data_IF_826894365136
#
_entry.id   IF_826894365136
#
_cell.length_a   1.000
_cell.length_b   1.000
_cell.length_c   1.000
_cell.angle_alpha   90.00
_cell.angle_beta   90.00
_cell.angle_gamma   90.00
#
_symmetry.space_group_name_H-M   'P 1'
#
loop_
_entity.id
_entity.type
_entity.pdbx_description
1 polymer ?
#
# COMPACT_ATOMS: atom_id res chain seq x y z
N UNK A 1 -12.03 -12.53 2.23
CA UNK A 1 -11.45 -11.24 1.61
C UNK A 1 -11.81 -10.02 3.27
N UNK A 2 -12.77 -10.09 3.84
CA UNK A 2 -12.84 -9.31 4.47
C UNK A 2 -11.83 -9.25 5.71
N UNK A 3 -11.57 -10.23 6.18
CA UNK A 3 -10.20 -10.27 7.29
C UNK A 3 -9.06 -8.92 6.79
N UNK A 4 -8.94 -9.07 5.06
CA UNK A 4 -7.82 -8.45 4.17
C UNK A 4 -8.22 -7.31 4.43
N UNK A 5 -8.97 -6.90 4.60
CA UNK A 5 -9.86 -5.50 3.88
C UNK A 5 -9.63 -4.41 5.09
N UNK A 6 -10.07 -5.15 6.39
CA UNK A 6 -10.17 -4.48 7.79
C UNK A 6 -8.65 -4.42 8.31
N UNK A 7 -7.73 -5.12 8.20
CA UNK A 7 -6.45 -5.51 8.52
C UNK A 7 -5.82 -4.34 7.52
N UNK A 8 -5.59 -4.25 6.56
CA UNK A 8 -4.99 -3.27 5.55
C UNK A 8 -5.72 -1.47 5.45
N UNK A 9 -7.62 -1.49 5.41
CA UNK A 9 -8.13 -0.48 5.76
C UNK A 9 -8.25 0.37 6.88
N UNK A 10 -8.17 -0.32 8.56
CA UNK A 10 -7.92 -0.07 9.32
C UNK A 10 -6.64 -0.18 10.32
N UNK A 11 -6.56 -1.09 10.58
CA UNK A 11 -5.40 -1.59 11.37
C UNK A 11 -3.98 -0.95 11.01
N UNK A 12 -3.56 -0.86 9.48
CA UNK A 12 -2.32 -0.24 9.74
C UNK A 12 -2.12 0.99 9.28
N UNK A 13 -3.76 1.76 9.51
CA UNK A 13 -3.66 3.26 9.54
C UNK A 13 -3.83 3.80 11.11
N UNK A 14 -4.45 2.34 12.06
CA UNK A 14 -4.28 3.05 13.42
C UNK A 14 -2.81 2.89 14.03
N UNK A 15 -1.96 1.50 12.93
CA UNK A 15 -0.28 1.98 13.41
C UNK A 15 0.24 3.18 13.34
N UNK A 16 -0.19 3.63 12.00
CA UNK A 16 0.44 5.10 11.27
C UNK A 16 0.25 6.29 12.58
N UNK A 17 -1.32 6.31 13.26
CA UNK A 17 -1.47 7.24 13.99
C UNK A 17 -0.68 7.09 15.14
N UNK A 18 -0.69 6.17 15.87
CA UNK A 18 0.18 6.07 16.77
C UNK A 18 1.84 6.21 16.10
N UNK A 19 2.09 5.99 15.36
CA UNK A 19 3.71 6.65 14.99
C UNK A 19 3.44 8.28 14.60
N UNK A 20 2.66 9.00 14.43
CA UNK A 20 2.47 10.25 14.11
C UNK A 20 2.58 11.16 15.93
N UNK A 21 1.35 9.96 16.58
CA UNK A 21 1.87 10.73 17.92
C UNK A 21 2.85 10.73 18.84
N UNK A 22 3.64 9.65 18.57
CA UNK A 22 4.70 9.11 19.24
C UNK A 22 5.87 10.38 18.71
N UNK A 23 5.77 10.37 17.12
CA UNK A 23 7.23 11.34 16.52
C UNK A 23 7.34 12.64 17.33
N UNK A 24 6.36 13.59 18.01
CA UNK A 24 7.46 14.18 18.74
C UNK A 24 7.86 13.87 19.72
N UNK A 25 8.21 12.66 20.39
CA UNK A 25 9.17 12.49 21.56
C UNK A 25 10.18 11.69 20.76
N UNK A 26 10.40 11.12 19.80
CA UNK A 26 11.02 10.12 18.59
C UNK A 26 12.22 11.09 18.08
N UNK A 27 13.86 11.05 18.86
CA UNK A 27 14.64 11.77 17.77
C UNK A 27 15.64 11.08 17.28
N UNK A 28 15.49 10.95 15.98
CA UNK A 28 16.14 9.54 15.30
C UNK A 28 17.30 10.59 14.94
N UNK A 29 18.28 9.92 14.14
CA UNK A 29 19.84 10.02 14.07
C UNK A 29 19.24 10.31 12.14
N UNK A 30 20.58 10.85 11.90
CA UNK A 30 20.10 10.87 9.89
C UNK A 30 20.58 9.65 9.43
N UNK A 31 21.26 8.72 10.10
CA UNK A 31 21.86 7.26 9.52
C UNK A 31 20.19 6.58 9.60
N UNK A 32 19.34 6.39 10.81
CA UNK A 32 18.59 5.77 10.69
C UNK A 32 17.69 6.18 9.33
N UNK A 33 17.52 7.28 9.40
CA UNK A 33 16.61 7.65 8.03
C UNK A 33 16.90 7.01 6.44
N UNK A 34 18.52 6.89 6.45
CA UNK A 34 18.75 6.36 5.40
C UNK A 34 19.02 5.16 4.98
N UNK A 35 18.88 4.19 6.71
CA UNK A 35 18.25 2.93 6.98
C UNK A 35 16.62 2.77 6.19
N UNK A 36 15.73 3.15 7.01
CA UNK A 36 14.56 3.67 6.56
C UNK A 36 14.21 3.48 4.84
N UNK A 37 14.76 4.62 4.62
CA UNK A 37 14.92 4.68 3.09
C UNK A 37 15.38 3.42 1.89
N UNK A 38 16.53 2.52 2.35
CA UNK A 38 17.10 1.55 1.70
C UNK A 38 15.88 0.26 2.07
N UNK A 39 15.28 0.26 3.35
CA UNK A 39 14.10 -0.62 3.89
C UNK A 39 13.04 -0.25 2.93
N UNK A 40 12.62 0.45 2.72
CA UNK A 40 11.38 0.85 1.82
C UNK A 40 11.88 0.33 0.17
N UNK A 41 12.94 0.54 -0.43
CA UNK A 41 13.41 0.36 -1.83
C UNK A 41 13.39 -1.06 -1.57
N UNK A 42 13.68 -2.26 -0.91
CA UNK A 42 14.04 -3.22 -0.77
C UNK A 42 12.31 -3.65 -0.50
N UNK A 43 11.96 -3.04 -0.32
CA UNK A 43 9.92 -3.58 -0.01
C UNK A 43 9.49 -3.34 -1.47
N UNK A 44 9.73 -2.42 -2.31
CA UNK A 44 9.42 -2.14 -3.63
C UNK A 44 9.96 -3.25 -4.65
N UNK A 45 11.14 -3.34 -4.66
CA UNK A 45 11.89 -4.65 -5.21
C UNK A 45 11.28 -6.08 -4.80
N UNK A 46 10.88 -6.62 -3.92
CA UNK A 46 10.38 -7.17 -3.41
C UNK A 46 8.56 -7.38 -3.95
N UNK A 47 7.86 -6.14 -3.88
CA UNK A 47 6.65 -6.46 -4.67
C UNK A 47 6.88 -6.69 -6.14
N UNK A 48 7.57 -6.57 -7.14
CA UNK A 48 7.65 -6.70 -7.87
C UNK A 48 8.11 -8.25 -8.69
N UNK A 49 8.57 -8.98 -7.70
CA UNK A 49 9.14 -10.20 -7.83
C UNK A 49 7.35 -11.15 -7.60
N UNK A 50 6.73 -10.52 -6.91
CA UNK A 50 5.63 -11.29 -6.24
C UNK A 50 4.48 -11.89 -7.78
N UNK A 51 4.15 -13.03 -7.44
CA UNK A 51 3.54 -13.26 -8.13
C UNK A 51 2.26 -13.82 -7.95
N UNK A 52 1.54 -13.25 -6.78
CA UNK A 52 0.47 -13.89 -5.96
C UNK A 52 -0.29 -12.52 -5.56
N UNK A 53 -1.56 -12.67 -6.45
CA UNK A 53 -2.26 -10.84 -6.15
C UNK A 53 -2.30 -10.26 -4.94
N UNK A 54 -2.64 -11.23 -3.74
CA UNK A 54 -2.79 -11.02 -2.31
C UNK A 54 -1.57 -10.82 -1.70
N UNK A 55 -0.74 -11.07 -1.90
CA UNK A 55 0.58 -10.93 -1.63
C UNK A 55 1.20 -9.66 -2.14
N UNK A 56 1.10 -9.06 -3.08
CA UNK A 56 0.84 -8.66 -3.86
C UNK A 56 0.52 -7.00 -3.83
N UNK A 57 -0.41 -7.35 -3.55
CA UNK A 57 -1.45 -5.86 -2.49
C UNK A 57 -0.51 -6.05 -1.12
N UNK A 58 -0.43 -6.82 -0.51
CA UNK A 58 -0.03 -6.64 0.99
C UNK A 58 1.43 -5.74 0.89
N UNK A 59 2.03 -6.30 0.24
CA UNK A 59 3.57 -6.01 -0.05
C UNK A 59 3.84 -4.50 -0.72
N UNK A 60 2.50 -3.74 -1.54
CA UNK A 60 2.55 -2.67 -1.95
C UNK A 60 2.04 -1.63 -0.62
N UNK A 61 1.38 -2.22 0.10
CA UNK A 61 0.61 -0.92 1.28
C UNK A 61 1.45 -1.25 2.20
N UNK A 62 3.32 -1.86 2.18
CA UNK A 62 4.01 -2.08 2.98
C UNK A 62 5.12 -0.65 2.42
N UNK A 63 5.14 -0.77 1.45
CA UNK A 63 5.89 0.17 0.55
C UNK A 63 5.73 1.31 0.74
N UNK A 64 4.05 2.01 0.56
CA UNK A 64 3.79 2.78 0.72
C UNK A 64 4.12 3.91 2.74
N UNK A 65 3.95 2.63 3.51
CA UNK A 65 3.60 2.75 4.90
C UNK A 65 5.01 3.30 5.57
N UNK A 66 6.09 2.67 4.42
CA UNK A 66 7.41 3.08 5.26
C UNK A 66 8.06 4.41 4.60
N UNK A 67 7.84 4.62 3.28
CA UNK A 67 7.49 5.97 2.73
C UNK A 67 6.65 7.12 3.76
N UNK A 68 5.56 6.75 4.11
CA UNK A 68 5.01 7.84 5.29
C UNK A 68 6.04 7.67 6.96
N UNK A 69 6.34 6.32 7.06
CA UNK A 69 7.30 6.88 8.30
C UNK A 69 8.24 7.60 7.75
N UNK A 70 9.71 7.44 6.63
CA UNK A 70 10.04 7.93 6.56
C UNK A 70 9.92 9.88 6.61
N UNK A 71 8.74 9.57 5.82
CA UNK A 71 8.35 11.44 5.55
C UNK A 71 8.08 12.03 7.03
N UNK A 72 7.97 11.27 8.30
CA UNK A 72 6.98 11.64 9.46
C UNK A 72 8.52 12.14 10.10
N UNK A 73 9.69 11.27 9.77
CA UNK A 73 11.06 11.92 10.62
C UNK A 73 11.50 12.25 10.37
N UNK A 74 11.32 12.81 9.17
CA UNK A 74 11.85 14.12 8.10
C UNK A 74 11.67 15.32 8.49
N UNK A 75 10.98 15.27 10.04
CA UNK A 75 10.91 16.77 10.39
C UNK A 75 10.17 18.14 9.58
N UNK A 76 9.93 17.51 8.28
CA UNK A 76 9.19 18.83 7.58
C UNK A 76 7.77 19.32 8.02
N UNK A 77 7.58 20.62 8.40
CA UNK A 77 6.08 20.89 8.81
C UNK A 77 4.90 20.02 7.96
N UNK A 78 5.27 20.17 6.68
CA UNK A 78 4.73 19.70 5.61
C UNK A 78 4.59 18.66 5.27
N UNK A 79 5.27 17.77 6.09
CA UNK A 79 5.70 16.04 6.40
C UNK A 79 4.65 15.16 6.69
N UNK A 80 3.79 16.03 7.87
CA UNK A 80 2.76 15.83 8.39
C UNK A 80 1.44 15.58 7.85
N UNK A 81 1.09 16.91 6.83
CA UNK A 81 0.00 16.71 6.14
C UNK A 81 0.09 15.98 5.25
N UNK A 82 0.91 15.64 4.09
CA UNK A 82 1.52 14.56 2.85
C UNK A 82 1.37 13.31 3.66
N UNK A 83 2.12 12.49 5.07
CA UNK A 83 1.61 11.87 5.18
C UNK A 83 -0.37 10.90 6.14
N UNK A 84 -0.90 11.88 6.45
CA UNK A 84 -2.35 12.35 6.40
C UNK A 84 -2.69 12.08 5.10
N UNK A 85 -2.78 12.50 4.35
CA UNK A 85 -3.14 12.64 2.96
C UNK A 85 -2.95 10.86 2.67
N UNK A 86 -1.52 10.92 2.21
CA UNK A 86 -1.41 9.39 1.41
C UNK A 86 -1.78 8.34 2.47
N UNK A 87 -1.85 8.47 3.92
CA UNK A 87 -2.58 7.34 4.50
C UNK A 87 -4.37 7.23 4.40
N UNK A 88 -4.66 7.84 3.84
CA UNK A 88 -6.42 8.28 3.52
C UNK A 88 -6.44 7.76 2.10
N UNK A 89 -5.80 7.87 1.51
CA UNK A 89 -5.87 7.61 -0.16
C UNK A 89 -5.08 6.56 -0.15
N UNK A 90 -4.37 6.05 0.38
CA UNK A 90 -3.60 4.74 0.18
C UNK A 90 -4.64 3.28 0.95
N UNK A 91 -5.63 4.24 2.24
CA UNK A 91 -6.27 3.39 2.56
C UNK A 91 -7.71 3.02 1.53
N UNK A 92 -8.50 4.04 1.03
CA UNK A 92 -9.36 3.72 0.11
C UNK A 92 -8.99 2.86 -0.81
N UNK A 93 -7.34 2.99 -2.11
CA UNK A 93 -7.16 2.52 -3.03
C UNK A 93 -6.63 0.93 -2.34
N UNK A 94 -6.26 0.75 -1.30
CA UNK A 94 -5.68 -0.61 -0.73
C UNK A 94 -7.20 -1.47 -0.18
N UNK A 95 -8.16 -0.77 0.31
CA UNK A 95 -8.93 -1.73 0.37
C UNK A 95 -9.99 -1.94 -0.83
N UNK A 96 -10.37 -1.05 -1.81
CA UNK A 96 -10.60 -1.66 -3.38
C UNK A 96 -9.59 -3.09 -3.75
N UNK A 97 -8.22 -2.45 -3.93
CA UNK A 97 -7.85 -3.91 -4.41
C UNK A 97 -7.91 -5.13 -3.48
N UNK A 98 -7.71 -5.49 -2.23
CA UNK A 98 -8.07 -6.12 -1.85
C UNK A 98 -9.54 -7.13 -2.04
N UNK A 99 -10.63 -6.39 -2.04
CA UNK A 99 -11.78 -6.56 -2.81
C UNK A 99 -11.93 -6.58 -4.00
N UNK A 100 -11.31 -6.68 -5.11
CA UNK A 100 -11.06 -6.91 -6.70
C UNK A 100 -10.34 -8.21 -6.52
N UNK A 101 -9.12 -7.79 -5.96
CA UNK A 101 -8.42 -9.03 -6.21
C UNK A 101 -8.44 -10.66 -5.39
N UNK A 102 -10.07 -9.85 -3.92
CA UNK A 102 -9.76 -10.94 -3.65
C UNK A 102 -11.33 -11.68 -4.15
N UNK A 103 -11.78 -11.42 -4.61
CA UNK A 103 -13.43 -12.06 -5.20
C UNK A 103 -12.47 -12.81 -6.61
N UNK A 104 -12.08 -12.21 -7.13
CA UNK A 104 -11.48 -13.14 -8.28
C UNK A 104 -10.07 -14.16 -8.04
N UNK A 105 -9.64 -14.08 -6.92
CA UNK A 105 -9.53 -15.27 -6.58
C UNK A 105 -10.16 -16.26 -5.16
N UNK A 106 -10.90 -15.54 -5.38
CA UNK A 106 -12.48 -16.54 -4.60
C UNK A 106 -12.94 -17.58 -5.58
N UNK A 107 -12.96 -16.98 -6.70
CA UNK A 107 -13.40 -17.35 -8.13
C UNK A 107 -12.83 -18.32 -8.82
N UNK A 108 -11.58 -17.99 -8.79
CA UNK A 108 -10.43 -18.89 -9.62
C UNK A 108 -10.24 -19.70 -8.59
N UNK A 109 -10.16 -19.66 -7.43
CA UNK A 109 -9.62 -20.76 -6.84
C UNK A 109 -8.21 -20.51 -6.57
N UNK A 110 -7.74 -20.33 -6.91
CA UNK A 110 -6.05 -19.65 -7.38
C UNK A 110 -6.00 -18.89 -6.66
N UNK A 111 -4.43 -18.35 -6.26
CA UNK A 111 -3.89 -16.80 -5.87
C UNK A 111 -2.52 -16.13 -7.31
N UNK A 112 -2.27 -17.39 -8.06
CA UNK A 112 -1.78 -17.01 -9.20
C UNK A 112 -1.91 -16.09 -10.03
N UNK A 113 -1.94 -14.96 -10.66
CA UNK A 113 -1.95 -13.74 -11.52
C UNK A 113 -1.77 -14.60 -12.68
N UNK A 114 -1.11 -15.57 -13.23
CA UNK A 114 -0.92 -16.48 -14.54
C UNK A 114 -1.91 -17.08 -14.96
N UNK A 115 -2.64 -17.77 -13.72
CA UNK A 115 -3.72 -18.80 -14.10
C UNK A 115 -4.98 -18.14 -14.14
N UNK A 116 -5.40 -16.28 -13.05
CA UNK A 116 -6.39 -15.80 -13.57
C UNK A 116 -6.73 -14.80 -14.40
N UNK A 117 -5.45 -14.83 -15.15
CA UNK A 117 -5.49 -14.40 -16.63
C UNK A 117 -6.33 -15.03 -17.99
N UNK A 118 -6.34 -16.55 -17.67
CA UNK A 118 -7.12 -17.34 -18.73
C UNK A 118 -8.72 -17.21 -19.12
N UNK A 119 -9.17 -16.96 -17.74
CA UNK A 119 -10.61 -16.85 -17.86
C UNK A 119 -11.29 -15.75 -18.46
N UNK A 120 -12.70 -15.85 -18.87
CA UNK A 120 -13.49 -15.38 -19.85
C UNK A 120 -13.42 -13.64 -19.17
N UNK A 121 -14.14 -13.68 -18.07
CA UNK A 121 -14.45 -12.29 -17.19
C UNK A 121 -13.01 -11.32 -16.94
N UNK A 122 -11.74 -11.58 -17.82
CA UNK A 122 -10.77 -10.98 -17.01
C UNK A 122 -10.58 -9.89 -17.52
N UNK A 123 -11.29 -9.69 -18.55
CA UNK A 123 -11.14 -7.70 -19.06
C UNK A 123 -11.62 -6.89 -18.51
N UNK A 124 -12.83 -7.01 -17.13
CA UNK A 124 -13.70 -6.48 -16.69
C UNK A 124 -12.56 -6.16 -15.14
N UNK A 125 -12.09 -7.11 -14.70
CA UNK A 125 -11.38 -7.14 -13.45
C UNK A 125 -10.23 -6.71 -13.57
N UNK A 126 -9.53 -6.58 -15.06
CA UNK A 126 -8.04 -5.81 -15.15
C UNK A 126 -8.24 -4.25 -15.23
N UNK A 127 -9.57 -4.34 -16.05
CA UNK A 127 -9.82 -3.06 -15.68
C UNK A 127 -10.12 -2.24 -14.45
N UNK A 128 -10.64 -2.41 -13.66
CA UNK A 128 -11.32 -2.19 -12.53
C UNK A 128 -9.62 -2.24 -11.36
N UNK A 129 -9.31 -2.98 -11.47
CA UNK A 129 -7.90 -3.42 -11.08
C UNK A 129 -6.80 -2.35 -11.56
N UNK A 130 -6.64 -2.32 -12.68
CA UNK A 130 -5.83 -1.13 -13.37
C UNK A 130 -5.86 0.45 -12.80
N UNK A 131 -7.45 0.80 -12.56
CA UNK A 131 -7.97 1.81 -12.17
C UNK A 131 -7.52 2.17 -10.45
N UNK A 132 -7.51 1.00 -9.64
CA UNK A 132 -7.66 0.89 -8.58
C UNK A 132 -5.62 0.86 -8.06
N UNK A 133 -5.19 0.65 -9.63
CA UNK A 133 -3.56 0.76 -9.44
C UNK A 133 -3.11 1.79 -9.70
N UNK A 134 -3.66 2.97 -10.36
CA UNK A 134 -3.31 4.24 -11.10
C UNK A 134 -3.77 4.79 -9.97
N UNK A 135 -4.79 4.81 -9.12
CA UNK A 135 -4.96 5.37 -7.97
C UNK A 135 -4.17 5.18 -6.67
N UNK A 136 -3.95 3.60 -6.65
CA UNK A 136 -2.45 3.66 -5.02
C UNK A 136 -1.07 3.86 -5.97
N UNK A 137 -0.96 4.12 -7.46
CA UNK A 137 0.19 4.75 -7.60
C UNK A 137 0.52 6.35 -7.12
N UNK A 138 1.51 7.03 -7.20
CA UNK A 138 1.58 8.23 -6.46
C UNK A 138 1.73 9.12 -7.85
N UNK A 139 1.00 9.33 -9.38
CA UNK A 139 0.77 9.59 -9.99
C UNK A 139 -0.19 11.06 -10.23
N UNK A 140 0.26 12.35 -10.29
CA UNK A 140 -0.37 13.17 -10.54
C UNK A 140 -1.74 13.24 -11.59
N UNK A 141 -3.07 13.52 -11.46
CA UNK A 141 -3.57 14.08 -10.25
C UNK A 141 -3.94 13.48 -8.88
N UNK A 142 -3.54 11.88 -8.47
CA UNK A 142 -4.62 11.26 -7.86
C UNK A 142 -4.23 12.42 -6.33
N UNK A 143 -4.59 11.34 -5.51
CA UNK A 143 -4.75 12.16 -3.73
C UNK A 143 -3.01 11.22 -2.99
N UNK A 144 -2.54 10.60 -3.85
CA UNK A 144 -1.36 9.25 -3.33
C UNK A 144 -0.30 10.12 -3.71
N UNK A 145 -0.09 10.94 -4.39
CA UNK A 145 0.92 12.21 -5.08
C UNK A 145 1.18 12.74 -3.77
#
# INVERSE_FOLDING_TARGET
TSGSMILAGLLLKLGGFGVIRLSSFIFIKSLSLVFIFLLSLVSSLVTCSQSDIKKLIAYSSVTHMTFMVLALLSSLVKGVISVIILSLAHGWASSGMFLVGGTKSSASKSRLLMVMSSESKFHFFLLLLGFLLILNSSIPPMPSF
#
